data_IF_188158427269
#
_entry.id   IF_188158427269
#
_cell.length_a   1.000
_cell.length_b   1.000
_cell.length_c   1.000
_cell.angle_alpha   90.00
_cell.angle_beta   90.00
_cell.angle_gamma   90.00
#
_symmetry.space_group_name_H-M   'P 1'
#
loop_
_entity.id
_entity.type
_entity.pdbx_description
1 polymer ?
#
# COMPACT_ATOMS: atom_id res chain seq x y z
N UNK A 1 56.42 3.40 36.87
CA UNK A 1 55.33 3.51 37.30
C UNK A 1 54.65 3.59 35.98
N UNK A 2 54.82 3.67 34.86
CA UNK A 2 53.81 3.43 33.62
C UNK A 2 53.81 1.95 33.10
N UNK A 3 54.52 0.99 33.03
CA UNK A 3 54.16 -0.60 32.49
C UNK A 3 53.14 -1.01 33.80
N UNK A 4 52.76 -0.78 34.92
CA UNK A 4 51.79 -1.08 35.91
C UNK A 4 50.69 -0.16 35.43
N UNK A 5 50.28 0.95 35.09
CA UNK A 5 49.38 1.84 34.53
C UNK A 5 48.77 0.99 33.31
N UNK A 6 49.39 0.78 32.75
CA UNK A 6 48.90 -0.33 31.06
C UNK A 6 48.93 -1.46 31.32
N UNK A 7 48.65 -2.39 32.62
CA UNK A 7 48.47 -3.62 32.38
C UNK A 7 46.95 -3.84 33.55
N UNK A 8 46.65 -2.52 34.58
CA UNK A 8 45.82 -2.08 34.95
C UNK A 8 44.23 -2.55 34.70
N UNK A 9 44.26 -1.67 33.05
CA UNK A 9 43.21 -2.09 32.18
C UNK A 9 42.66 -3.83 31.74
N UNK A 10 43.79 -4.40 31.82
CA UNK A 10 43.11 -5.54 31.24
C UNK A 10 42.95 -6.30 32.56
N UNK A 11 43.79 -6.33 33.52
CA UNK A 11 43.54 -6.69 34.86
C UNK A 11 41.69 -6.70 35.29
N UNK A 12 41.52 -5.45 35.38
CA UNK A 12 40.48 -4.76 35.85
C UNK A 12 39.30 -5.00 34.99
N UNK A 13 39.15 -5.15 33.64
CA UNK A 13 38.48 -4.76 32.30
C UNK A 13 37.96 -3.37 32.64
N UNK A 14 38.63 -2.22 32.94
CA UNK A 14 38.28 -0.99 33.05
C UNK A 14 38.75 -0.07 31.57
N UNK A 15 38.19 0.19 30.84
CA UNK A 15 39.17 1.39 29.95
C UNK A 15 40.18 2.47 30.50
N UNK A 16 41.45 2.22 29.90
CA UNK A 16 42.33 3.44 30.03
C UNK A 16 41.96 5.02 29.46
N UNK A 17 41.21 5.84 30.15
CA UNK A 17 41.27 7.30 29.62
C UNK A 17 42.14 7.21 28.43
N UNK A 18 43.36 7.13 27.94
CA UNK A 18 44.15 7.10 27.08
C UNK A 18 43.93 6.47 25.75
N UNK A 19 43.01 5.30 25.53
CA UNK A 19 42.89 4.78 24.33
C UNK A 19 41.62 4.79 23.93
N UNK A 20 40.33 5.01 24.56
CA UNK A 20 39.51 4.70 24.58
C UNK A 20 38.50 3.92 23.84
N UNK A 21 39.56 2.41 23.67
CA UNK A 21 39.04 1.45 23.62
C UNK A 21 39.32 0.16 23.85
N UNK A 22 38.76 -0.62 23.79
CA UNK A 22 38.57 -2.37 24.85
C UNK A 22 38.37 -3.42 24.25
N UNK A 23 38.95 -4.51 24.50
CA UNK A 23 38.91 -6.11 23.90
C UNK A 23 37.29 -6.37 24.36
N UNK A 24 36.54 -6.78 23.64
CA UNK A 24 35.11 -7.16 23.39
C UNK A 24 35.58 -8.68 23.38
N UNK A 25 34.35 -9.28 23.87
CA UNK A 25 34.20 -10.80 23.35
C UNK A 25 33.26 -11.16 22.73
N UNK A 26 33.05 -11.69 21.65
CA UNK A 26 31.73 -12.59 21.20
C UNK A 26 31.11 -13.05 21.40
N UNK A 27 29.39 -12.96 22.32
CA UNK A 27 28.95 -13.66 22.88
C UNK A 27 28.14 -14.90 22.18
N UNK A 28 28.39 -14.90 20.63
CA UNK A 28 27.98 -16.30 20.15
C UNK A 28 29.21 -17.42 20.17
N UNK A 29 30.21 -16.86 19.69
CA UNK A 29 31.58 -18.27 20.03
C UNK A 29 32.31 -18.01 21.48
N UNK A 30 32.04 -16.77 21.98
CA UNK A 30 33.14 -17.15 23.32
C UNK A 30 34.97 -16.52 22.99
N UNK A 31 35.44 -16.45 21.60
CA UNK A 31 36.26 -15.61 21.40
C UNK A 31 36.43 -14.13 21.67
N UNK A 32 37.69 -13.70 21.27
CA UNK A 32 37.39 -12.48 21.66
C UNK A 32 38.15 -11.57 19.80
N UNK A 33 37.05 -10.36 19.87
CA UNK A 33 37.30 -9.63 18.79
C UNK A 33 39.07 -9.23 18.55
N UNK A 34 39.42 -9.57 16.98
CA UNK A 34 40.74 -9.13 16.38
C UNK A 34 41.21 -7.83 17.28
N UNK A 35 40.34 -6.98 16.67
CA UNK A 35 40.94 -5.71 17.33
C UNK A 35 40.40 -4.97 18.48
N UNK A 36 40.46 -4.10 19.00
CA UNK A 36 39.92 -2.83 20.23
C UNK A 36 38.96 -2.23 19.56
N UNK A 37 37.91 -2.22 20.62
CA UNK A 37 36.76 -1.67 19.91
C UNK A 37 35.94 -0.61 20.80
N UNK A 38 36.06 0.47 20.59
CA UNK A 38 35.55 2.09 21.18
C UNK A 38 34.36 1.80 21.92
N UNK A 39 34.06 1.81 23.12
CA UNK A 39 33.25 1.15 24.08
C UNK A 39 32.89 2.52 24.91
N UNK A 40 31.74 3.12 24.70
CA UNK A 40 31.67 4.17 25.80
C UNK A 40 29.48 4.22 26.03
N UNK A 41 28.89 5.24 26.89
CA UNK A 41 28.00 5.98 27.08
C UNK A 41 27.81 6.65 26.03
N UNK A 42 26.84 6.21 25.47
CA UNK A 42 26.07 6.86 24.39
C UNK A 42 24.48 7.10 24.89
N UNK A 43 24.25 8.61 24.71
CA UNK A 43 22.96 8.87 24.87
C UNK A 43 21.84 8.71 23.48
N UNK A 44 21.61 7.54 23.76
CA UNK A 44 20.55 7.20 22.15
C UNK A 44 19.08 7.54 22.78
N UNK A 45 18.00 8.55 21.95
CA UNK A 45 17.47 8.70 21.77
C UNK A 45 16.29 8.33 21.21
N UNK A 46 14.96 7.87 21.57
CA UNK A 46 14.01 7.04 20.47
C UNK A 46 12.80 8.36 20.17
N UNK A 47 13.21 8.29 18.73
CA UNK A 47 12.50 8.99 18.13
C UNK A 47 10.76 8.36 18.62
N UNK A 48 9.41 9.30 18.19
CA UNK A 48 8.10 8.88 17.65
C UNK A 48 7.80 7.53 16.50
N UNK A 49 8.54 7.79 15.75
CA UNK A 49 7.78 7.28 14.68
C UNK A 49 8.41 5.95 14.38
N UNK A 50 7.39 4.95 14.96
CA UNK A 50 7.40 3.72 15.44
C UNK A 50 6.76 2.73 14.02
N UNK A 51 7.18 1.62 13.73
CA UNK A 51 6.91 0.46 12.65
C UNK A 51 5.06 0.32 12.65
N UNK A 52 4.55 -0.22 14.34
CA UNK A 52 3.45 -0.27 14.58
C UNK A 52 2.67 0.74 13.68
N UNK A 53 3.16 1.85 13.86
CA UNK A 53 2.22 3.46 13.70
C UNK A 53 2.02 3.62 11.52
N UNK A 54 3.04 2.62 11.37
CA UNK A 54 3.41 2.80 9.78
C UNK A 54 2.73 1.66 9.52
N UNK A 55 2.60 0.72 9.56
CA UNK A 55 1.93 -0.87 8.94
C UNK A 55 0.94 -0.91 8.71
N UNK A 56 0.00 -0.66 7.62
CA UNK A 56 -0.82 -0.79 6.85
C UNK A 56 -1.22 -1.55 5.82
N UNK A 57 -2.48 -1.99 5.47
CA UNK A 57 -2.98 -3.22 5.34
C UNK A 57 -4.31 -3.32 4.72
N UNK A 58 -4.92 -3.41 3.05
CA UNK A 58 -5.99 -3.66 3.15
C UNK A 58 -6.17 -4.24 1.85
N UNK A 59 -7.38 -4.98 2.45
CA UNK A 59 -8.02 -6.32 1.12
C UNK A 59 -9.40 -5.69 0.46
N UNK A 60 -10.18 -4.97 1.05
CA UNK A 60 -11.60 -4.33 1.06
C UNK A 60 -11.81 -3.07 1.59
N UNK A 61 -12.52 -2.40 1.33
CA UNK A 61 -12.60 -0.97 2.27
C UNK A 61 -13.96 -0.26 1.87
N UNK A 62 -13.79 0.68 1.95
CA UNK A 62 -14.61 2.17 1.40
C UNK A 62 -13.96 2.95 0.26
N UNK A 63 -14.90 3.19 -0.50
CA UNK A 63 -15.07 3.87 -2.20
C UNK A 63 -15.53 5.03 -2.07
N UNK A 64 -15.07 5.93 -2.72
CA UNK A 64 -15.77 7.16 -2.74
C UNK A 64 -16.70 6.99 -3.94
N UNK A 65 -17.77 7.99 -3.24
CA UNK A 65 -19.40 7.76 -4.05
C UNK A 65 -19.08 8.19 -5.35
N UNK A 66 -18.27 9.01 -6.34
CA UNK A 66 -18.02 10.10 -7.15
C UNK A 66 -17.38 8.92 -8.28
N UNK A 67 -16.05 8.76 -7.26
CA UNK A 67 -15.35 7.51 -9.05
C UNK A 67 -15.26 6.58 -8.43
N UNK A 68 -15.93 5.81 -7.77
CA UNK A 68 -15.73 4.31 -7.12
C UNK A 68 -14.23 3.90 -6.71
N UNK A 69 -13.46 5.00 -6.70
CA UNK A 69 -12.13 4.07 -6.03
C UNK A 69 -12.08 4.17 -4.33
N UNK A 70 -10.93 3.37 -3.99
CA UNK A 70 -10.38 3.28 -2.95
C UNK A 70 -10.05 4.31 -2.23
N UNK A 71 -10.85 4.36 -1.40
CA UNK A 71 -10.44 5.93 -0.25
C UNK A 71 -9.18 5.99 0.08
N UNK A 72 -8.05 7.07 -0.05
CA UNK A 72 -6.75 7.07 0.75
C UNK A 72 -6.75 7.44 2.40
N UNK A 73 -5.72 7.15 2.70
CA UNK A 73 -5.31 7.25 4.40
C UNK A 73 -5.06 5.94 5.02
N UNK A 74 -4.34 5.55 6.00
CA UNK A 74 -4.48 4.93 6.89
C UNK A 74 -5.77 4.59 7.68
N UNK A 75 -6.36 5.98 8.47
CA UNK A 75 -7.46 6.10 8.85
C UNK A 75 -8.79 5.73 8.54
N UNK A 76 -8.81 5.51 6.99
CA UNK A 76 -9.68 5.78 6.48
C UNK A 76 -9.73 4.12 5.81
N UNK A 77 -8.80 3.17 6.38
CA UNK A 77 -8.86 2.03 5.68
C UNK A 77 -8.17 2.03 4.02
N UNK A 78 -7.83 3.23 3.78
CA UNK A 78 -7.58 3.61 2.61
C UNK A 78 -6.73 2.62 1.73
N UNK A 79 -6.46 2.57 0.53
CA UNK A 79 -5.72 2.08 -0.54
C UNK A 79 -4.79 2.98 -0.48
N UNK A 80 -3.82 1.76 -1.35
CA UNK A 80 -2.51 2.51 -2.08
C UNK A 80 -2.47 3.40 -2.95
N UNK A 81 -1.93 4.40 -3.12
CA UNK A 81 -2.33 4.98 -4.80
C UNK A 81 -1.07 4.11 -5.50
N UNK A 82 -1.74 4.01 -6.55
CA UNK A 82 -0.75 3.20 -8.16
C UNK A 82 -0.45 4.48 -8.91
N UNK A 83 0.82 5.06 -8.66
CA UNK A 83 0.51 6.39 -9.68
C UNK A 83 0.82 6.29 -11.26
N UNK A 84 1.34 6.94 -12.01
CA UNK A 84 1.52 7.27 -13.28
C UNK A 84 3.15 6.32 -13.43
N UNK A 85 4.31 6.74 -12.68
CA UNK A 85 5.08 5.93 -12.75
C UNK A 85 5.26 4.70 -12.01
N UNK A 86 4.42 4.37 -11.46
CA UNK A 86 4.25 2.87 -11.26
C UNK A 86 3.41 2.23 -12.34
N UNK A 87 3.03 2.83 -13.28
CA UNK A 87 1.87 2.50 -14.43
C UNK A 87 3.11 2.36 -15.37
N UNK A 88 3.97 3.20 -15.89
CA UNK A 88 5.44 3.31 -16.41
C UNK A 88 5.71 1.96 -16.45
N UNK A 89 6.22 1.44 -15.02
CA UNK A 89 7.45 0.24 -14.34
C UNK A 89 6.43 -0.59 -15.36
N UNK A 90 5.15 -1.05 -14.62
CA UNK A 90 4.34 -2.13 -15.52
C UNK A 90 4.40 -2.36 -17.46
N UNK A 91 4.21 -1.00 -18.16
CA UNK A 91 4.25 -1.14 -18.74
C UNK A 91 5.51 -1.67 -19.50
N UNK A 92 6.30 -1.02 -19.03
CA UNK A 92 7.89 -1.33 -19.30
C UNK A 92 8.15 -2.47 -19.22
N UNK A 93 7.63 -3.17 -18.49
CA UNK A 93 7.82 -5.29 -18.18
C UNK A 93 6.89 -5.71 -18.72
N UNK A 94 6.02 -5.38 -19.95
CA UNK A 94 4.99 -5.63 -20.27
C UNK A 94 4.03 -6.36 -19.78
N UNK A 95 3.80 -5.97 -17.93
CA UNK A 95 2.98 -6.86 -17.67
C UNK A 95 1.22 -6.07 -17.69
N UNK A 96 0.69 -6.45 -19.53
CA UNK A 96 -0.45 -6.21 -19.63
C UNK A 96 -1.99 -6.71 -18.29
N UNK A 97 -1.81 -7.90 -18.14
CA UNK A 97 -2.69 -8.25 -17.55
C UNK A 97 -2.58 -7.69 -15.82
N UNK A 98 -1.48 -7.58 -15.35
CA UNK A 98 -1.88 -6.84 -13.91
C UNK A 98 -1.79 -5.42 -13.53
N UNK A 99 -1.38 -5.05 -15.36
CA UNK A 99 -1.86 -3.33 -15.04
C UNK A 99 -3.36 -3.19 -15.66
N UNK A 100 -4.20 -4.02 -16.33
CA UNK A 100 -5.48 -3.96 -16.52
C UNK A 100 -5.95 -4.00 -15.26
N UNK A 101 -5.98 -5.24 -13.96
CA UNK A 101 -6.32 -5.63 -13.11
C UNK A 101 -5.82 -4.58 -11.94
N UNK A 102 -5.00 -3.92 -11.95
CA UNK A 102 -4.99 -2.91 -11.21
C UNK A 102 -5.90 -1.88 -11.29
N UNK A 103 -5.94 -1.47 -12.51
CA UNK A 103 -7.10 -0.42 -12.54
C UNK A 103 -8.30 -0.52 -13.02
N UNK A 104 -8.72 -1.81 -12.84
CA UNK A 104 -9.88 -2.23 -13.10
C UNK A 104 -10.52 -2.89 -12.00
N UNK A 105 -10.57 -4.27 -11.95
CA UNK A 105 -11.21 -5.15 -10.60
C UNK A 105 -10.59 -4.50 -9.18
N UNK A 106 -9.45 -4.06 -9.36
CA UNK A 106 -8.70 -3.53 -7.65
C UNK A 106 -9.43 -2.36 -7.47
N UNK A 107 -9.45 -1.19 -7.97
CA UNK A 107 -10.01 -0.09 -8.21
C UNK A 107 -11.25 0.17 -8.40
N UNK A 108 -12.18 0.65 -9.44
CA UNK A 108 -12.91 1.60 -10.17
C UNK A 108 -14.16 0.40 -10.84
N UNK A 109 -13.83 -0.96 -10.84
CA UNK A 109 -14.67 -1.53 -11.65
C UNK A 109 -15.18 -1.98 -10.50
N UNK A 110 -16.91 -1.59 -10.00
CA UNK A 110 -17.87 -1.82 -9.63
C UNK A 110 -18.65 -3.34 -9.16
N UNK A 111 -18.85 -3.63 -10.49
CA UNK A 111 -19.18 -5.19 -11.07
C UNK A 111 -18.00 -6.17 -10.92
N UNK A 112 -17.11 -5.79 -11.59
CA UNK A 112 -16.00 -6.86 -11.77
C UNK A 112 -15.26 -6.86 -10.31
N UNK A 113 -15.45 -6.22 -9.44
CA UNK A 113 -14.82 -6.13 -8.41
C UNK A 113 -15.55 -7.53 -7.66
N UNK A 114 -17.01 -7.32 -7.71
CA UNK A 114 -18.02 -7.93 -6.47
C UNK A 114 -17.78 -9.43 -6.80
N UNK A 115 -17.90 -9.61 -8.44
CA UNK A 115 -17.46 -10.87 -9.18
C UNK A 115 -16.28 -11.86 -8.44
N UNK A 116 -15.44 -10.44 -8.66
CA UNK A 116 -13.73 -11.38 -8.52
C UNK A 116 -13.66 -11.54 -6.98
N UNK A 117 -14.45 -10.78 -6.05
CA UNK A 117 -14.11 -11.74 -4.85
C UNK A 117 -14.86 -12.85 -4.51
N UNK A 118 -15.99 -13.27 -5.62
CA UNK A 118 -17.10 -14.22 -5.26
C UNK A 118 -16.17 -15.18 -5.94
N UNK A 119 -15.14 -15.32 -7.01
CA UNK A 119 -14.44 -15.73 -8.32
C UNK A 119 -13.35 -16.32 -6.98
N UNK A 120 -12.78 -15.86 -6.13
CA UNK A 120 -11.31 -15.96 -5.37
C UNK A 120 -12.24 -16.46 -4.66
N UNK A 121 -13.60 -16.30 -3.68
CA UNK A 121 -13.89 -17.26 -2.50
C UNK A 121 -14.43 -18.47 -2.90
N UNK A 122 -14.76 -18.65 -4.20
CA UNK A 122 -15.21 -20.09 -4.81
C UNK A 122 -13.93 -21.25 -5.52
N UNK A 123 -12.72 -20.17 -5.63
CA UNK A 123 -11.48 -20.77 -5.93
C UNK A 123 -12.09 -21.15 -8.01
N UNK A 124 -12.52 -20.27 -8.24
CA UNK A 124 -12.60 -20.03 -9.69
C UNK A 124 -12.27 -18.96 -10.51
N UNK A 125 -11.64 -19.36 -11.57
CA UNK A 125 -11.18 -17.98 -12.71
C UNK A 125 -12.03 -16.60 -12.47
N UNK A 126 -11.03 -15.64 -12.23
CA UNK A 126 -11.71 -14.11 -12.49
C UNK A 126 -12.26 -13.84 -14.30
N UNK A 127 -13.04 -13.46 -13.82
CA UNK A 127 -13.74 -12.92 -15.50
C UNK A 127 -13.09 -11.68 -15.51
N UNK A 128 -13.44 -11.66 -17.08
CA UNK A 128 -13.00 -10.41 -17.56
C UNK A 128 -13.04 -9.37 -17.11
N UNK A 129 -12.52 -7.88 -16.92
CA UNK A 129 -12.58 -7.04 -16.19
C UNK A 129 -13.21 -6.32 -17.63
N UNK A 130 -14.63 -5.26 -16.98
CA UNK A 130 -15.62 -4.35 -17.19
C UNK A 130 -14.61 -2.94 -17.49
N UNK A 131 -15.81 -1.79 -17.99
CA UNK A 131 -15.50 -0.49 -18.63
C UNK A 131 -15.08 0.42 -16.96
N UNK A 132 -14.11 0.81 -16.18
CA UNK A 132 -13.83 1.52 -15.19
C UNK A 132 -14.67 2.55 -14.85
N UNK A 133 -15.43 2.79 -14.43
CA UNK A 133 -15.94 4.39 -13.19
C UNK A 133 -15.67 5.45 -14.15
N UNK A 134 -14.27 5.67 -13.40
CA UNK A 134 -13.82 6.84 -13.88
C UNK A 134 -13.42 6.97 -15.28
N UNK A 135 -13.87 6.21 -16.32
CA UNK A 135 -13.91 6.40 -17.83
C UNK A 135 -15.20 6.72 -18.06
N UNK A 136 -16.35 6.49 -17.55
CA UNK A 136 -17.93 7.12 -17.52
C UNK A 136 -17.78 8.22 -16.71
N UNK A 137 -17.39 8.43 -15.97
CA UNK A 137 -16.80 9.98 -15.55
C UNK A 137 -16.68 10.90 -16.07
N UNK A 138 -15.74 10.47 -16.93
CA UNK A 138 -15.14 11.54 -17.45
C UNK A 138 -15.59 11.81 -18.71
N UNK A 139 -16.20 10.67 -19.47
CA UNK A 139 -17.14 11.05 -20.41
C UNK A 139 -18.24 11.84 -20.42
N UNK A 140 -19.40 11.64 -18.57
CA UNK A 140 -20.32 12.81 -19.12
C UNK A 140 -19.74 13.95 -18.36
N UNK A 141 -18.60 13.99 -17.90
CA UNK A 141 -17.68 15.64 -17.95
C UNK A 141 -17.42 16.01 -18.67
N UNK A 142 -16.96 15.21 -20.19
CA UNK A 142 -17.23 15.69 -21.13
C UNK A 142 -18.40 16.39 -22.08
N UNK A 143 -19.21 15.36 -21.64
CA UNK A 143 -20.62 16.03 -22.20
C UNK A 143 -21.51 16.65 -21.75
N UNK A 144 -20.95 17.42 -20.43
CA UNK A 144 -21.53 18.23 -19.16
C UNK A 144 -20.81 19.60 -20.17
N UNK A 145 -19.92 19.52 -20.66
CA UNK A 145 -19.07 21.13 -21.28
C UNK A 145 -20.02 21.65 -22.73
N UNK A 146 -20.86 20.32 -22.94
CA UNK A 146 -21.55 20.30 -24.71
C UNK A 146 -20.64 19.76 -25.42
N UNK A 147 -19.43 18.89 -25.30
CA UNK A 147 -19.09 18.15 -26.24
C UNK A 147 -19.75 16.91 -26.91
N UNK A 148 -19.68 16.77 -27.71
CA UNK A 148 -20.55 15.44 -28.52
C UNK A 148 -19.83 14.08 -28.31
N UNK A 149 -19.36 13.47 -27.08
CA UNK A 149 -18.40 12.50 -27.05
C UNK A 149 -18.77 10.76 -27.42
N UNK A 150 -19.02 10.27 -27.85
CA UNK A 150 -19.58 8.99 -28.42
C UNK A 150 -18.55 7.88 -28.56
N UNK A 151 -18.47 6.71 -27.95
CA UNK A 151 -17.59 5.22 -28.28
C UNK A 151 -17.78 4.58 -29.21
N UNK A 152 -17.09 4.51 -30.79
CA UNK A 152 -17.99 3.77 -31.19
C UNK A 152 -17.00 2.42 -31.58
N UNK A 153 -17.40 1.42 -32.09
CA UNK A 153 -16.87 0.41 -32.29
C UNK A 153 -16.01 0.31 -33.78
N UNK A 154 -15.78 -1.13 -34.26
CA UNK A 154 -14.61 -0.84 -35.08
C UNK A 154 -16.26 -0.76 -36.58
N UNK A 155 -17.41 -1.23 -36.43
CA UNK A 155 -18.10 -1.14 -37.18
C UNK A 155 -18.65 -0.07 -37.51
N UNK A 156 -17.93 1.02 -36.89
CA UNK A 156 -18.86 2.65 -36.61
C UNK A 156 -20.06 2.87 -35.98
N UNK A 157 -20.57 1.84 -35.41
CA UNK A 157 -21.60 1.52 -34.48
C UNK A 157 -21.48 2.45 -32.89
N UNK A 158 -22.50 3.18 -32.63
CA UNK A 158 -22.21 3.71 -30.84
C UNK A 158 -22.69 2.63 -29.97
N UNK A 159 -21.62 2.57 -29.13
CA UNK A 159 -21.95 1.27 -28.01
C UNK A 159 -22.22 2.26 -26.93
N UNK A 160 -23.19 2.38 -26.49
CA UNK A 160 -24.02 2.70 -25.17
C UNK A 160 -22.96 2.02 -23.95
N UNK A 161 -22.44 3.17 -23.40
CA UNK A 161 -21.74 2.68 -22.10
C UNK A 161 -23.30 2.76 -20.71
N UNK A 162 -23.06 1.06 -20.72
CA UNK A 162 -24.30 0.94 -19.66
C UNK A 162 -24.15 1.54 -18.31
N UNK A 163 -24.74 2.43 -17.80
CA UNK A 163 -25.07 2.37 -16.32
C UNK A 163 -25.27 0.84 -15.44
N UNK A 164 -24.22 1.29 -14.76
CA UNK A 164 -23.84 0.06 -13.57
C UNK A 164 -25.55 -0.11 -12.34
N UNK A 165 -26.17 -0.64 -13.53
CA UNK A 165 -27.25 -1.18 -12.71
C UNK A 165 -27.52 -1.79 -11.20
N UNK A 166 -28.30 -1.76 -10.47
CA UNK A 166 -27.64 -2.00 -9.10
C UNK A 166 -28.11 -3.54 -9.01
N UNK A 167 -28.86 -3.90 -10.06
CA UNK A 167 -29.60 -5.42 -10.48
C UNK A 167 -28.34 -6.18 -10.86
N UNK A 168 -27.35 -6.14 -11.46
CA UNK A 168 -26.39 -7.05 -11.65
C UNK A 168 -25.64 -7.19 -10.31
N UNK A 169 -25.45 -6.84 -9.31
CA UNK A 169 -24.58 -6.94 -7.78
C UNK A 169 -25.33 -8.11 -7.18
N UNK A 170 -24.84 -9.42 -7.09
CA UNK A 170 -25.43 -10.42 -6.13
C UNK A 170 -25.76 -9.91 -4.98
N UNK A 171 -26.43 -10.38 -4.53
CA UNK A 171 -26.90 -9.83 -3.16
C UNK A 171 -26.12 -11.13 -2.49
N UNK A 172 -24.74 -10.55 -2.10
CA UNK A 172 -23.89 -11.38 -1.08
C UNK A 172 -24.06 -11.03 0.33
N UNK A 173 -24.51 -10.90 1.27
CA UNK A 173 -24.68 -10.69 2.68
C UNK A 173 -23.55 -9.99 3.67
N UNK A 174 -22.34 -10.24 2.58
CA UNK A 174 -21.32 -9.41 3.20
C UNK A 174 -21.29 -8.10 2.19
N UNK A 175 -21.53 -6.97 3.05
CA UNK A 175 -21.60 -5.65 2.31
C UNK A 175 -19.91 -5.21 2.36
N UNK A 176 -19.43 -5.15 0.85
CA UNK A 176 -18.42 -5.52 0.21
C UNK A 176 -18.33 -3.71 0.06
N UNK A 177 -19.48 -2.96 -0.10
CA UNK A 177 -19.50 -1.73 -0.23
C UNK A 177 -20.28 -0.89 0.80
N UNK A 178 -19.52 -0.62 1.65
CA UNK A 178 -19.50 0.27 2.83
C UNK A 178 -19.89 1.81 2.38
N UNK A 179 -20.93 2.10 1.79
CA UNK A 179 -21.16 3.08 1.09
C UNK A 179 -21.09 4.30 2.03
N UNK A 180 -20.19 5.37 2.73
CA UNK A 180 -20.24 6.64 3.45
C UNK A 180 -21.68 6.89 3.79
N UNK A 181 -22.69 5.99 4.87
CA UNK A 181 -23.55 6.62 5.40
C UNK A 181 -23.50 8.08 5.64
N UNK A 182 -23.66 9.42 5.10
CA UNK A 182 -23.63 10.82 5.75
C UNK A 182 -23.70 11.00 7.23
N UNK A 183 -23.97 9.88 8.29
CA UNK A 183 -24.53 10.27 9.43
C UNK A 183 -23.67 10.07 10.77
N UNK A 184 -22.19 9.56 10.52
CA UNK A 184 -21.18 9.51 11.01
C UNK A 184 -20.37 11.12 11.20
N UNK A 185 -20.56 12.20 10.94
CA UNK A 185 -19.92 13.60 11.03
C UNK A 185 -21.18 13.88 12.24
N UNK A 186 -22.19 13.43 12.75
CA UNK A 186 -22.70 13.83 14.02
C UNK A 186 -22.58 13.02 14.81
N UNK A 187 -21.22 13.48 15.96
CA UNK A 187 -21.26 13.38 17.27
C UNK A 187 -20.13 13.55 18.13
N UNK A 188 -19.78 13.80 19.38
CA UNK A 188 -20.24 14.99 19.94
C UNK A 188 -19.22 15.73 19.42
#
# INVERSE_FOLDING_TARGET
LDLRAEKLPFEKGLASPSYGKQVLIDGRSGEAFDQPITVGYIYMMKLVHLVEDKIHARSTGPYSLITQQPLGGKAQFGGQRFGEMEVWALEAYGAAHILQEILTVKSDDVVGRVKAYEAIVKGEDIQEPGVPESFKVLVKELQSLGLAVEVLNEEEERVTLAETSAAEIPELGIDISRFEKGEDFLAP
#
